data_IF_046457191111
#
_entry.id   IF_046457191111
#
_cell.length_a   1.000
_cell.length_b   1.000
_cell.length_c   1.000
_cell.angle_alpha   90.00
_cell.angle_beta   90.00
_cell.angle_gamma   90.00
#
_symmetry.space_group_name_H-M   'P 1'
#
loop_
_entity.id
_entity.type
_entity.pdbx_description
1 polymer ?
#
# COMPACT_ATOMS: atom_id res chain seq x y z
N UNK A 1 -1.18 22.93 -4.79
CA UNK A 1 0.51 22.90 -4.02
C UNK A 1 1.30 21.92 -4.28
N UNK A 2 2.31 22.52 -4.98
CA UNK A 2 3.30 21.93 -5.83
C UNK A 2 4.26 21.13 -3.95
N UNK A 3 4.52 19.52 -4.57
CA UNK A 3 4.88 18.98 -2.74
C UNK A 3 6.33 19.42 -3.68
N UNK A 4 7.44 19.91 -2.83
CA UNK A 4 8.39 20.19 -2.87
C UNK A 4 9.93 19.27 -3.01
N UNK A 5 10.02 19.61 -4.91
CA UNK A 5 10.83 18.48 -4.88
C UNK A 5 12.31 18.23 -3.91
N UNK A 6 12.57 19.29 -3.33
CA UNK A 6 14.27 19.89 -2.70
C UNK A 6 13.90 18.65 -1.78
N UNK A 7 12.63 18.60 -1.27
CA UNK A 7 12.52 17.78 0.21
C UNK A 7 12.79 15.93 -0.05
N UNK A 8 12.33 15.73 -1.37
CA UNK A 8 12.81 14.08 -1.72
C UNK A 8 14.35 14.19 -2.54
N UNK A 9 15.18 15.48 -3.06
CA UNK A 9 15.88 15.46 -3.53
C UNK A 9 16.99 15.62 -2.23
N UNK A 10 16.65 16.24 -1.19
CA UNK A 10 17.53 16.47 -0.27
C UNK A 10 17.81 15.21 0.74
N UNK A 11 16.67 14.30 0.81
CA UNK A 11 16.08 12.66 1.55
C UNK A 11 17.21 11.93 0.39
N UNK A 12 17.33 11.78 -1.06
CA UNK A 12 18.06 11.39 -1.88
C UNK A 12 19.69 11.82 -1.69
N UNK A 13 19.89 12.91 -1.45
CA UNK A 13 21.35 13.77 -1.89
C UNK A 13 21.39 13.17 0.07
N UNK A 14 20.86 13.11 1.31
CA UNK A 14 21.26 12.58 2.34
C UNK A 14 21.33 11.27 2.38
N UNK A 15 20.92 10.44 1.37
CA UNK A 15 21.20 9.16 1.44
C UNK A 15 22.65 8.35 0.56
N UNK A 16 22.54 9.30 -0.39
CA UNK A 16 23.85 9.37 -0.94
C UNK A 16 25.28 10.18 -0.54
N UNK A 17 24.86 11.20 0.54
CA UNK A 17 26.15 11.83 1.11
C UNK A 17 26.46 10.75 2.58
N UNK A 18 25.64 10.11 2.93
CA UNK A 18 26.50 9.05 4.05
C UNK A 18 27.94 7.62 3.28
N UNK A 19 27.92 8.16 1.94
CA UNK A 19 28.89 6.93 1.14
C UNK A 19 29.55 7.58 0.26
N UNK A 20 30.60 8.69 0.49
CA UNK A 20 31.63 9.58 -0.47
C UNK A 20 32.77 8.57 -1.06
N UNK A 21 32.16 8.56 -2.67
CA UNK A 21 33.39 7.98 -3.75
C UNK A 21 32.74 7.21 -4.84
N UNK A 22 32.35 8.11 -5.41
CA UNK A 22 32.45 8.85 -7.00
C UNK A 22 31.03 9.30 -7.64
N UNK A 23 31.62 10.51 -8.36
CA UNK A 23 31.04 11.18 -8.63
C UNK A 23 30.17 11.12 -10.03
N UNK A 24 28.83 10.67 -9.91
CA UNK A 24 27.69 10.45 -11.13
C UNK A 24 26.68 10.99 -10.39
N UNK A 25 25.97 12.52 -11.53
CA UNK A 25 24.86 13.22 -10.50
C UNK A 25 23.39 12.39 -11.50
N UNK A 26 22.58 12.01 -10.68
CA UNK A 26 21.73 11.40 -11.22
C UNK A 26 20.42 11.94 -11.32
N UNK A 27 20.37 13.08 -12.39
CA UNK A 27 18.94 13.86 -12.88
C UNK A 27 17.90 12.71 -13.24
N UNK A 28 16.89 12.68 -12.22
CA UNK A 28 15.69 12.29 -12.22
C UNK A 28 14.69 13.39 -11.69
N UNK A 29 14.02 14.56 -12.67
CA UNK A 29 13.16 14.99 -12.59
C UNK A 29 11.55 13.90 -12.32
N UNK A 30 10.98 13.92 -11.31
CA UNK A 30 9.97 13.44 -10.69
C UNK A 30 8.57 14.00 -10.59
N UNK A 31 7.98 14.33 -11.81
CA UNK A 31 6.68 15.56 -11.67
C UNK A 31 5.92 14.53 -11.38
N UNK A 32 5.47 15.03 -9.55
CA UNK A 32 3.96 14.75 -9.35
C UNK A 32 2.79 14.25 -10.34
N UNK A 33 2.22 13.54 -10.86
CA UNK A 33 1.52 13.09 -11.56
C UNK A 33 0.02 13.64 -10.91
N UNK A 34 -0.26 14.97 -10.96
CA UNK A 34 -1.55 15.09 -10.40
C UNK A 34 -2.78 15.07 -11.73
N UNK A 35 -3.44 14.49 -11.16
CA UNK A 35 -4.69 14.15 -11.57
C UNK A 35 -5.59 16.27 -12.03
N UNK A 36 -5.81 16.40 -13.36
CA UNK A 36 -5.85 17.78 -13.43
C UNK A 36 -8.00 17.44 -12.53
N UNK A 37 -7.45 18.71 -11.37
CA UNK A 37 -8.80 19.29 -11.51
C UNK A 37 -9.94 19.40 -12.54
N UNK A 38 -10.60 18.68 -13.37
CA UNK A 38 -11.32 18.86 -14.41
C UNK A 38 -12.77 18.70 -13.53
N UNK A 39 -13.21 20.29 -13.68
CA UNK A 39 -14.58 20.95 -13.71
C UNK A 39 -15.30 20.80 -15.31
N UNK A 40 -16.14 19.60 -15.47
CA UNK A 40 -16.26 18.76 -16.65
C UNK A 40 -17.76 19.06 -16.41
N UNK A 41 -18.42 19.53 -15.97
CA UNK A 41 -20.51 19.62 -15.66
C UNK A 41 -21.00 18.96 -16.99
N UNK A 42 -20.62 17.73 -17.05
CA UNK A 42 -21.44 17.36 -18.65
C UNK A 42 -21.14 15.41 -18.94
N UNK A 43 -20.29 15.06 -18.35
CA UNK A 43 -20.21 13.49 -18.29
C UNK A 43 -21.19 12.61 -17.92
N UNK A 44 -21.93 12.12 -19.10
CA UNK A 44 -22.80 10.92 -18.87
C UNK A 44 -21.74 9.82 -17.64
N UNK A 45 -22.61 9.27 -17.40
CA UNK A 45 -22.19 8.11 -16.31
C UNK A 45 -20.63 7.07 -17.19
N UNK A 46 -19.43 7.29 -16.78
CA UNK A 46 -18.52 6.60 -17.19
C UNK A 46 -19.11 5.26 -17.84
N UNK A 47 -18.38 4.38 -18.61
CA UNK A 47 -19.05 3.14 -18.84
C UNK A 47 -18.25 1.65 -18.01
N UNK A 48 -17.38 2.31 -17.31
CA UNK A 48 -16.75 1.68 -16.32
C UNK A 48 -17.25 1.76 -15.24
N UNK A 49 -17.69 2.63 -14.71
CA UNK A 49 -18.47 2.48 -13.51
C UNK A 49 -19.09 1.83 -12.92
N UNK A 50 -18.62 0.98 -11.32
CA UNK A 50 -19.29 -0.39 -10.87
C UNK A 50 -21.07 0.13 -10.84
N UNK A 51 -21.40 -1.24 -10.80
CA UNK A 51 -22.76 -0.91 -10.67
C UNK A 51 -23.63 -0.65 -9.45
N UNK A 52 -24.67 0.31 -8.94
CA UNK A 52 -24.93 0.83 -8.18
C UNK A 52 -25.57 -0.28 -6.89
N UNK A 53 -26.00 -1.56 -7.08
CA UNK A 53 -26.22 -2.81 -6.91
C UNK A 53 -25.01 -3.17 -6.22
N UNK A 54 -23.45 -3.21 -6.64
CA UNK A 54 -22.64 -3.99 -6.51
C UNK A 54 -21.82 -2.70 -5.29
N UNK A 55 -22.23 -2.16 -5.73
CA UNK A 55 -21.91 -0.46 -4.74
C UNK A 55 -22.38 -0.78 -3.22
N UNK A 56 -23.43 -1.32 -3.40
CA UNK A 56 -24.51 -1.24 -2.01
C UNK A 56 -24.00 -2.59 -1.37
N UNK A 57 -23.48 -3.55 -2.21
CA UNK A 57 -23.46 -4.65 -1.66
C UNK A 57 -21.19 -4.72 -0.92
N UNK A 58 -21.15 -3.96 -1.54
CA UNK A 58 -19.56 -3.63 -0.89
C UNK A 58 -19.53 -3.11 0.48
N UNK A 59 -20.75 -1.68 0.16
CA UNK A 59 -20.99 -1.29 1.64
C UNK A 59 -21.84 -2.24 2.82
N UNK A 60 -22.43 -3.27 2.21
CA UNK A 60 -22.85 -3.96 3.06
C UNK A 60 -21.69 -4.73 3.65
N UNK A 61 -20.68 -5.10 3.27
CA UNK A 61 -19.50 -5.72 3.49
C UNK A 61 -18.72 -5.20 3.96
N UNK A 62 -18.54 -3.98 3.62
CA UNK A 62 -17.60 -3.29 4.33
C UNK A 62 -17.81 -2.32 5.75
N UNK A 63 -19.19 -2.00 5.90
CA UNK A 63 -19.88 -1.42 6.86
C UNK A 63 -19.47 0.23 6.46
N UNK A 64 -18.74 0.33 5.33
CA UNK A 64 -18.31 1.90 5.25
C UNK A 64 -19.09 2.21 3.85
N UNK A 65 -19.88 3.22 3.98
CA UNK A 65 -20.07 3.94 2.35
C UNK A 65 -19.23 4.75 1.67
N UNK A 66 -19.33 4.47 0.58
CA UNK A 66 -17.96 5.60 -0.51
C UNK A 66 -18.48 6.82 -0.45
N UNK A 67 -17.55 7.81 0.27
CA UNK A 67 -17.97 9.22 0.00
C UNK A 67 -17.40 10.07 -0.96
N UNK A 68 -17.98 10.81 -1.49
CA UNK A 68 -17.50 12.35 -2.65
C UNK A 68 -16.74 12.97 -1.42
N UNK A 69 -16.17 14.20 -2.15
CA UNK A 69 -15.34 15.17 -1.58
C UNK A 69 -14.07 14.80 -1.14
N UNK A 70 -13.04 13.98 -1.97
CA UNK A 70 -11.54 14.06 -2.16
C UNK A 70 -10.91 14.45 -3.17
N UNK A 71 -9.49 14.93 -3.19
CA UNK A 71 -8.56 14.83 -3.96
C UNK A 71 -7.61 13.78 -3.38
N UNK A 72 -7.41 13.45 -4.68
CA UNK A 72 -6.22 12.16 -4.84
C UNK A 72 -5.64 12.08 -5.62
N UNK A 73 -4.03 12.46 -5.29
CA UNK A 73 -2.81 12.13 -5.60
C UNK A 73 -2.30 10.94 -6.18
N UNK A 74 -1.89 10.26 -6.73
CA UNK A 74 -1.25 8.94 -7.29
C UNK A 74 0.34 9.70 -6.90
N UNK A 75 1.33 8.30 -6.15
CA UNK A 75 2.43 8.88 -5.60
C UNK A 75 2.97 7.06 -5.64
N UNK A 76 4.11 7.77 -7.08
CA UNK A 76 4.85 6.48 -7.58
C UNK A 76 6.58 6.39 -6.58
N UNK A 77 6.64 5.25 -6.39
CA UNK A 77 7.74 4.76 -5.24
C UNK A 77 7.82 5.66 -3.97
N UNK A 78 8.99 5.24 -3.76
CA UNK A 78 9.55 6.31 -2.54
C UNK A 78 9.51 7.14 -2.63
N UNK A 79 10.08 7.83 -3.44
CA UNK A 79 10.94 9.53 -3.93
C UNK A 79 9.41 9.90 -3.84
N UNK A 80 8.22 9.95 -4.55
CA UNK A 80 6.94 11.21 -4.24
C UNK A 80 6.09 10.56 -3.02
N UNK A 81 6.33 9.22 -2.19
CA UNK A 81 5.75 8.69 -1.52
C UNK A 81 6.05 9.69 -0.17
N UNK A 82 7.42 9.46 0.49
CA UNK A 82 8.21 10.05 0.86
C UNK A 82 8.33 11.49 1.29
N UNK A 83 8.62 12.39 0.16
CA UNK A 83 7.97 13.84 -0.18
C UNK A 83 6.96 14.05 0.75
N UNK A 84 5.73 13.69 0.13
CA UNK A 84 4.34 13.65 0.75
C UNK A 84 3.64 13.39 1.95
N UNK A 85 4.82 12.39 2.33
CA UNK A 85 4.48 11.80 3.76
C UNK A 85 5.63 12.69 4.93
N UNK A 86 6.33 13.24 4.53
CA UNK A 86 6.90 14.62 4.97
C UNK A 86 6.43 16.06 4.89
N UNK A 87 5.92 15.85 3.84
CA UNK A 87 4.91 17.55 3.91
C UNK A 87 3.53 16.96 4.60
N UNK A 88 2.92 16.43 4.97
CA UNK A 88 1.91 16.00 5.62
C UNK A 88 2.43 16.10 6.99
N UNK A 89 3.25 15.12 7.67
CA UNK A 89 3.93 15.75 9.17
C UNK A 89 4.66 17.35 9.26
N UNK A 90 4.97 17.70 7.99
CA UNK A 90 5.69 18.93 8.76
C UNK A 90 4.61 20.00 8.55
N UNK A 91 3.54 19.62 7.82
CA UNK A 91 1.85 21.12 8.02
C UNK A 91 0.63 20.35 8.51
N UNK A 92 1.37 19.33 9.50
CA UNK A 92 0.00 19.17 10.77
C UNK A 92 0.04 20.02 11.94
N UNK A 93 -0.86 20.36 12.22
CA UNK A 93 -1.44 21.85 13.06
C UNK A 93 -1.72 20.88 14.64
N UNK A 94 -2.27 19.49 14.67
CA UNK A 94 -2.79 19.19 15.99
C UNK A 94 -2.62 17.38 16.25
N UNK A 95 -2.24 16.47 15.15
CA UNK A 95 -2.62 15.39 15.19
C UNK A 95 -1.61 14.54 14.17
N UNK A 96 -0.60 13.56 14.42
CA UNK A 96 -0.29 13.08 13.58
C UNK A 96 -0.18 11.81 14.12
N UNK A 97 -1.04 10.52 13.29
CA UNK A 97 -1.38 9.43 13.03
C UNK A 97 -0.22 8.46 12.41
N UNK A 98 0.40 7.58 12.40
CA UNK A 98 2.04 6.99 12.28
C UNK A 98 1.68 5.30 12.08
N UNK A 99 1.25 4.91 10.87
CA UNK A 99 1.02 3.50 11.33
C UNK A 99 2.41 2.80 9.78
N UNK A 100 3.26 1.52 10.38
CA UNK A 100 3.94 1.31 9.66
C UNK A 100 4.75 -0.15 9.97
N UNK A 101 4.38 -0.94 8.97
CA UNK A 101 4.52 -2.80 8.88
C UNK A 101 6.41 -2.17 9.56
N UNK A 102 6.86 -2.22 7.96
CA UNK A 102 8.68 -1.69 8.54
C UNK A 102 9.38 -0.15 8.89
N UNK A 103 9.56 0.05 10.15
CA UNK A 103 10.20 1.04 10.03
C UNK A 103 11.19 1.33 10.47
N UNK A 104 12.84 1.19 9.24
CA UNK A 104 13.87 0.99 9.85
C UNK A 104 14.65 2.60 10.76
N UNK A 105 15.69 1.70 11.51
CA UNK A 105 16.68 2.96 11.99
C UNK A 105 17.68 2.96 10.83
N UNK A 106 17.52 2.90 9.99
CA UNK A 106 17.98 3.86 8.45
C UNK A 106 17.99 4.63 8.17
N UNK A 107 18.25 5.45 6.98
CA UNK A 107 18.01 7.04 6.82
C UNK A 107 16.88 7.52 6.50
N UNK A 108 15.84 6.84 5.86
CA UNK A 108 14.90 6.91 5.88
C UNK A 108 13.99 6.83 7.11
N UNK A 109 14.17 5.99 7.98
CA UNK A 109 13.33 5.79 8.86
C UNK A 109 14.15 7.07 10.10
N UNK A 110 15.20 7.08 10.14
CA UNK A 110 15.66 8.45 10.93
C UNK A 110 15.60 9.43 10.46
N UNK A 111 14.80 10.01 9.81
CA UNK A 111 14.88 10.75 8.90
C UNK A 111 13.15 11.39 9.84
N UNK A 112 12.34 10.23 9.35
CA UNK A 112 10.95 10.25 9.64
C UNK A 112 10.55 10.79 11.66
N UNK A 113 11.52 9.82 12.02
CA UNK A 113 11.66 9.97 13.45
C UNK A 113 12.29 11.42 13.88
N UNK A 114 12.73 12.41 13.34
CA UNK A 114 13.67 13.73 13.08
C UNK A 114 12.28 14.26 13.38
N UNK A 115 11.45 14.04 12.35
CA UNK A 115 10.86 15.12 11.86
C UNK A 115 9.52 14.92 12.87
N UNK A 116 8.63 13.73 13.41
CA UNK A 116 8.32 13.17 13.96
C UNK A 116 8.53 13.73 15.63
N UNK A 117 9.52 14.18 16.17
CA UNK A 117 10.03 14.19 17.16
C UNK A 117 9.73 16.11 17.22
N UNK A 118 10.06 16.34 16.13
CA UNK A 118 10.39 18.25 15.81
C UNK A 118 9.15 18.76 16.26
N UNK A 119 7.85 17.80 15.42
CA UNK A 119 6.31 18.17 15.32
C UNK A 119 5.90 18.04 17.25
N UNK A 120 6.56 17.50 17.64
CA UNK A 120 5.94 16.54 19.01
C UNK A 120 6.59 18.22 19.44
N UNK A 121 7.89 18.41 19.62
CA UNK A 121 8.43 19.77 20.35
C UNK A 121 7.85 20.86 20.22
N UNK A 122 6.92 20.82 18.66
CA UNK A 122 6.04 22.15 18.72
C UNK A 122 4.64 21.86 18.88
N UNK A 123 4.36 20.82 20.05
CA UNK A 123 2.86 20.20 20.48
C UNK A 123 2.00 19.76 19.68
N UNK A 124 2.28 19.29 18.74
CA UNK A 124 1.47 18.19 17.94
C UNK A 124 1.15 16.71 18.64
N UNK A 125 0.09 16.47 18.58
CA UNK A 125 0.17 14.94 19.32
C UNK A 125 0.35 13.72 18.28
N UNK A 126 1.63 13.24 18.83
CA UNK A 126 2.26 12.02 17.63
C UNK A 126 2.03 10.82 18.15
N UNK A 127 1.27 10.23 17.60
CA UNK A 127 1.00 8.29 17.99
C UNK A 127 1.62 7.95 16.61
N UNK A 128 2.93 7.26 17.03
CA UNK A 128 3.33 5.92 16.38
C UNK A 128 3.16 4.49 16.86
N UNK A 129 2.72 3.35 15.48
CA UNK A 129 2.24 2.02 15.55
C UNK A 129 3.68 1.67 14.86
N UNK A 130 4.13 0.33 14.86
CA UNK A 130 4.22 -0.27 13.92
C UNK A 130 4.73 -1.96 14.57
N UNK A 131 5.02 -2.80 13.68
CA UNK A 131 5.00 -4.15 14.11
C UNK A 131 6.22 -4.75 14.59
N UNK A 132 6.47 -5.32 15.51
CA UNK A 132 7.72 -5.92 16.01
C UNK A 132 8.34 -7.05 15.03
N UNK A 133 7.73 -7.48 14.12
CA UNK A 133 8.32 -8.61 12.98
C UNK A 133 8.53 -7.81 12.11
N UNK A 134 7.99 -6.60 11.60
CA UNK A 134 8.69 -5.76 10.56
C UNK A 134 10.34 -5.33 10.97
N UNK A 135 10.23 -4.97 12.23
CA UNK A 135 12.00 -4.46 12.84
C UNK A 135 12.73 -6.00 12.58
N UNK A 136 12.13 -7.41 13.06
CA UNK A 136 13.35 -8.51 13.34
C UNK A 136 13.70 -8.88 11.85
N UNK A 137 12.47 -8.87 10.98
CA UNK A 137 13.11 -8.99 9.20
C UNK A 137 13.54 -8.48 9.19
N UNK A 138 14.06 -6.73 9.64
CA UNK A 138 14.83 -6.23 8.89
C UNK A 138 15.92 -5.86 9.26
N UNK A 139 16.63 -7.41 10.54
CA UNK A 139 17.56 -7.42 11.22
C UNK A 139 18.58 -6.10 11.62
N UNK A 140 17.56 -4.78 11.93
CA UNK A 140 18.49 -3.89 12.65
C UNK A 140 17.76 -3.38 13.52
N UNK A 141 18.29 -2.39 14.72
CA UNK A 141 18.17 -1.76 15.40
C UNK A 141 16.47 -1.17 15.71
N UNK A 142 15.70 -1.31 16.52
CA UNK A 142 14.04 -0.90 16.50
C UNK A 142 14.53 0.61 16.58
N UNK A 143 13.87 1.16 15.61
CA UNK A 143 13.62 2.78 15.73
C UNK A 143 12.92 4.03 16.75
N UNK A 144 12.54 2.67 18.16
CA UNK A 144 12.09 3.03 19.36
C UNK A 144 13.06 4.09 20.07
N UNK A 145 14.74 3.93 19.70
CA UNK A 145 15.69 4.23 20.12
C UNK A 145 15.52 5.34 20.06
N UNK A 146 15.37 6.46 19.13
CA UNK A 146 15.23 7.57 18.30
C UNK A 146 14.16 8.40 18.64
N UNK A 147 13.17 7.67 19.49
CA UNK A 147 11.92 8.76 20.46
C UNK A 147 12.36 8.76 21.82
N UNK A 148 13.64 8.00 22.61
CA UNK A 148 13.94 8.44 23.42
C UNK A 148 13.86 10.30 24.07
N UNK A 149 13.37 10.21 25.26
CA UNK A 149 13.33 11.79 25.32
C UNK A 149 12.13 12.71 24.82
N UNK A 150 11.30 12.32 24.15
CA UNK A 150 10.18 12.41 23.40
C UNK A 150 8.87 12.23 23.84
N UNK A 151 7.89 12.98 23.54
CA UNK A 151 6.68 12.94 23.84
C UNK A 151 5.76 12.08 23.04
N UNK A 152 6.83 11.26 21.77
CA UNK A 152 5.71 10.82 20.92
C UNK A 152 5.58 9.60 21.49
N UNK A 153 4.47 8.86 21.59
CA UNK A 153 3.74 7.84 22.22
C UNK A 153 4.03 7.04 20.76
N UNK A 154 4.85 6.28 21.39
CA UNK A 154 5.52 4.83 20.12
C UNK A 154 4.75 3.33 21.04
N UNK A 155 4.17 2.87 19.91
CA UNK A 155 3.21 1.57 20.52
C UNK A 155 4.00 0.06 19.51
N UNK A 156 3.73 -0.96 20.27
CA UNK A 156 3.77 -1.69 19.18
C UNK A 156 2.84 -2.90 18.94
N UNK A 157 2.52 -3.00 17.91
CA UNK A 157 1.12 -3.91 17.52
C UNK A 157 1.42 -5.46 17.89
N UNK A 158 0.98 -6.24 18.54
CA UNK A 158 1.10 -7.54 18.65
C UNK A 158 2.14 -8.04 18.87
N UNK A 159 3.11 -7.86 20.06
CA UNK A 159 4.43 -8.31 20.40
C UNK A 159 4.23 -10.16 20.35
N UNK A 160 5.15 -10.28 19.83
CA UNK A 160 5.50 -11.44 19.05
C UNK A 160 5.66 -12.92 20.20
N UNK A 161 4.60 -12.65 21.25
CA UNK A 161 4.57 -14.14 21.32
C UNK A 161 3.58 -15.13 20.92
N UNK A 162 3.80 -15.97 20.94
CA UNK A 162 2.73 -17.22 20.60
C UNK A 162 1.67 -17.16 21.52
N UNK A 163 0.65 -16.53 21.34
CA UNK A 163 -0.41 -16.42 22.48
C UNK A 163 -1.85 -16.77 21.39
N UNK A 164 -2.64 -17.80 21.66
CA UNK A 164 -3.64 -17.58 21.28
C UNK A 164 -4.56 -16.34 20.04
N UNK A 165 -4.60 -15.26 21.21
CA UNK A 165 -5.02 -13.76 20.76
C UNK A 165 -3.58 -13.45 19.93
N UNK A 166 -2.47 -13.56 20.04
CA UNK A 166 -1.62 -12.80 18.53
C UNK A 166 -1.95 -13.78 17.27
N UNK A 167 -2.17 -15.09 17.70
CA UNK A 167 -2.63 -15.74 16.19
C UNK A 167 -3.93 -15.19 15.33
N UNK A 168 -4.63 -14.81 16.21
CA UNK A 168 -6.00 -13.86 16.19
C UNK A 168 -5.88 -12.85 15.19
N UNK A 169 -5.02 -11.74 15.94
CA UNK A 169 -4.91 -10.39 15.41
C UNK A 169 -4.03 -10.57 14.17
N UNK A 170 -3.40 -11.58 13.74
CA UNK A 170 -1.97 -11.53 12.88
C UNK A 170 -1.30 -10.72 13.01
N UNK A 171 -0.47 -10.07 11.74
CA UNK A 171 0.37 -8.89 11.82
C UNK A 171 -0.23 -7.21 11.57
N UNK A 172 0.32 -6.27 12.05
CA UNK A 172 -0.34 -5.02 11.37
C UNK A 172 0.59 -4.81 10.48
N UNK A 173 -0.26 -5.03 8.90
CA UNK A 173 0.95 -4.60 7.81
C UNK A 173 0.11 -3.38 6.93
N UNK A 174 -0.22 -2.38 7.71
CA UNK A 174 -0.75 -1.37 7.15
C UNK A 174 0.56 -0.67 6.82
N UNK A 175 0.28 0.44 6.03
CA UNK A 175 1.42 1.98 6.24
C UNK A 175 0.14 2.90 5.55
N UNK A 176 0.23 3.81 7.07
CA UNK A 176 -0.52 4.90 6.95
C UNK A 176 -0.07 6.12 7.40
N UNK A 177 -0.03 7.29 6.98
CA UNK A 177 -0.21 8.61 7.94
C UNK A 177 -1.09 9.32 7.64
N UNK A 178 -1.73 9.80 8.35
CA UNK A 178 -2.77 10.83 8.70
C UNK A 178 -2.17 12.10 9.11
N UNK A 179 -2.88 13.15 8.72
CA UNK A 179 -2.34 14.97 9.08
C UNK A 179 -3.90 15.27 9.74
N UNK A 180 -3.75 15.84 10.85
CA UNK A 180 -5.08 16.36 11.41
C UNK A 180 -6.43 15.70 10.87
N UNK A 181 -6.82 14.07 10.86
CA UNK A 181 -7.91 13.21 10.04
C UNK A 181 -8.65 13.96 8.75
N UNK A 182 -8.00 15.28 8.12
CA UNK A 182 -8.16 15.91 7.22
C UNK A 182 -7.54 14.99 5.76
N UNK A 183 -5.88 15.19 5.60
CA UNK A 183 -5.05 14.37 4.69
C UNK A 183 -4.48 12.51 4.95
N UNK A 184 -4.18 11.68 3.80
CA UNK A 184 -3.47 10.95 4.16
C UNK A 184 -2.79 10.76 3.37
N UNK A 185 -1.64 9.59 4.01
CA UNK A 185 -0.90 8.59 2.90
C UNK A 185 -1.30 7.71 3.08
N UNK A 186 -1.69 6.79 1.93
CA UNK A 186 -1.76 5.27 2.17
C UNK A 186 -1.36 4.27 1.37
N UNK A 187 -0.87 2.83 1.51
CA UNK A 187 -0.13 2.14 -0.07
C UNK A 187 0.91 1.31 0.83
N UNK A 188 1.78 0.86 -0.47
CA UNK A 188 2.42 -0.40 -0.06
C UNK A 188 4.26 -0.20 0.77
N UNK A 189 4.23 1.62 0.66
CA UNK A 189 5.90 1.98 1.39
C UNK A 189 5.63 1.99 2.51
N UNK A 190 7.18 0.87 2.25
CA UNK A 190 7.59 1.10 3.96
C UNK A 190 8.76 2.03 4.33
N UNK A 191 9.28 2.43 5.52
CA UNK A 191 9.90 3.20 5.88
C UNK A 191 11.82 2.65 5.69
N UNK A 192 12.07 2.51 5.00
CA UNK A 192 13.27 1.90 4.76
C UNK A 192 13.81 2.46 3.12
N UNK A 193 15.46 2.60 3.55
CA UNK A 193 16.33 2.86 2.36
C UNK A 193 16.04 2.06 1.19
N UNK A 194 15.13 0.74 1.21
CA UNK A 194 15.07 -0.14 -0.36
C UNK A 194 14.00 0.38 -1.31
N UNK A 195 13.27 1.60 -0.55
CA UNK A 195 12.19 2.64 -1.44
C UNK A 195 12.71 3.43 -1.85
N UNK A 196 13.45 4.18 -1.19
CA UNK A 196 14.23 5.16 -2.32
C UNK A 196 15.89 4.93 -2.63
N UNK A 197 16.43 3.61 -2.69
CA UNK A 197 17.26 3.38 -3.80
C UNK A 197 18.46 3.84 -2.73
N UNK A 198 19.74 2.99 -3.15
CA UNK A 198 20.86 3.88 -3.10
C UNK A 198 21.66 4.25 -4.44
N UNK A 199 22.65 5.33 -4.90
CA UNK A 199 22.90 5.86 -5.46
C UNK A 199 23.92 5.31 -6.28
N UNK A 200 24.61 3.89 -5.84
CA UNK A 200 25.34 3.00 -6.29
C UNK A 200 24.80 2.15 -6.96
N UNK A 201 23.81 1.97 -6.83
CA UNK A 201 22.64 0.89 -8.05
C UNK A 201 21.64 1.22 -8.52
N UNK A 202 21.19 1.97 -8.12
CA UNK A 202 19.82 2.59 -8.92
C UNK A 202 18.63 1.55 -8.59
N UNK A 203 18.86 0.90 -7.35
CA UNK A 203 17.76 -0.32 -7.27
C UNK A 203 17.09 0.14 -6.47
N UNK A 204 15.55 0.70 -6.99
CA UNK A 204 14.64 1.45 -6.28
C UNK A 204 13.62 0.42 -6.22
N UNK A 205 13.29 -0.41 -4.53
CA UNK A 205 11.84 -0.60 -5.21
C UNK A 205 10.90 0.04 -5.79
N UNK A 206 10.02 -1.05 -6.69
CA UNK A 206 8.62 0.08 -7.44
C UNK A 206 7.45 -0.36 -6.12
N UNK A 207 6.97 0.51 -6.39
CA UNK A 207 5.56 0.73 -5.34
C UNK A 207 4.69 1.44 -5.86
N UNK A 208 3.65 1.73 -4.90
CA UNK A 208 2.40 2.99 -4.79
C UNK A 208 2.17 3.45 -3.95
N UNK A 209 1.91 4.34 -3.64
CA UNK A 209 0.51 4.68 -2.60
C UNK A 209 -0.46 6.28 -3.10
N UNK A 210 -1.55 6.52 -2.47
CA UNK A 210 -2.36 7.55 -2.78
C UNK A 210 -1.79 8.39 -1.80
N UNK A 211 -2.37 9.68 -1.86
CA UNK A 211 -2.32 10.94 -1.33
C UNK A 211 -3.75 11.34 -1.54
N UNK A 212 -4.14 11.63 -0.07
CA UNK A 212 -5.71 11.65 -0.08
C UNK A 212 -6.42 12.72 0.84
N UNK A 213 -7.23 13.76 0.66
CA UNK A 213 -7.51 15.06 1.30
C UNK A 213 -9.01 14.90 0.88
N UNK A 214 -9.83 14.66 2.22
CA UNK A 214 -11.04 14.84 2.55
C UNK A 214 -11.19 13.72 3.70
N UNK A 215 -12.64 13.30 3.68
CA UNK A 215 -13.65 12.41 4.72
C UNK A 215 -12.99 10.92 4.79
N UNK A 216 -12.58 10.91 3.78
CA UNK A 216 -11.94 9.22 4.00
C UNK A 216 -10.55 9.10 5.35
N UNK A 217 -9.62 10.24 4.93
CA UNK A 217 -8.96 10.27 6.63
C UNK A 217 -9.64 10.62 7.70
N UNK A 218 -10.22 10.59 8.16
CA UNK A 218 -11.06 10.41 9.03
C UNK A 218 -11.51 8.90 9.58
N UNK A 219 -11.80 8.27 8.33
CA UNK A 219 -12.13 6.46 8.58
C UNK A 219 -11.04 6.00 8.40
N UNK A 220 -9.96 6.42 8.18
CA UNK A 220 -8.28 5.72 8.04
C UNK A 220 -7.94 5.73 9.60
N UNK A 221 -8.12 7.10 10.16
CA UNK A 221 -8.07 7.49 11.31
C UNK A 221 -8.61 6.71 12.45
N UNK A 222 -9.73 6.60 11.98
CA UNK A 222 -10.91 5.80 12.76
C UNK A 222 -10.61 4.19 12.79
N UNK A 223 -9.31 3.66 11.60
CA UNK A 223 -8.95 2.24 11.47
C UNK A 223 -7.42 2.15 12.43
N UNK A 224 -6.96 3.36 12.10
CA UNK A 224 -5.79 3.47 13.22
C UNK A 224 -6.06 3.36 14.24
N UNK A 225 -7.05 4.08 15.09
CA UNK A 225 -7.46 3.96 16.26
C UNK A 225 -7.81 2.43 16.73
N UNK A 226 -8.75 1.51 16.47
CA UNK A 226 -8.56 0.46 16.30
C UNK A 226 -7.22 -0.40 16.49
N UNK A 227 -6.55 -0.04 15.82
CA UNK A 227 -5.18 -0.39 16.16
C UNK A 227 -4.34 0.08 17.28
N UNK A 228 -4.42 0.79 17.67
CA UNK A 228 -3.80 1.64 18.44
C UNK A 228 -4.52 1.50 20.04
N UNK A 229 -5.57 1.14 19.97
CA UNK A 229 -6.31 0.41 20.95
C UNK A 229 -6.27 -1.22 21.86
N UNK A 230 -5.42 -1.42 20.43
CA UNK A 230 -4.42 -3.05 20.87
C UNK A 230 -3.57 -2.71 21.06
N UNK A 231 -2.86 -2.12 20.65
CA UNK A 231 -1.28 -1.78 20.67
C UNK A 231 -0.93 -1.88 22.17
N UNK A 232 0.55 -1.79 22.74
CA UNK A 232 1.36 -1.44 23.84
C UNK A 232 2.28 -0.57 23.81
N UNK A 233 2.73 0.06 24.60
CA UNK A 233 3.94 0.80 24.91
C UNK A 233 5.23 -0.47 25.39
N UNK A 234 5.85 0.09 24.84
CA UNK A 234 7.37 -0.67 25.35
C UNK A 234 8.13 -0.13 26.30
N UNK A 235 7.75 1.62 26.13
CA UNK A 235 9.43 2.24 26.47
C UNK A 235 7.86 3.88 27.58
N UNK A 236 8.34 3.31 28.91
CA UNK A 236 7.17 3.99 30.36
C UNK A 236 7.22 4.98 30.44
N UNK A 237 8.25 5.90 29.18
CA UNK A 237 8.66 7.67 29.70
C UNK A 237 7.61 8.54 28.35
N UNK A 238 6.71 8.11 28.14
CA UNK A 238 6.04 10.02 27.80
C UNK A 238 4.85 10.22 28.38
N UNK A 239 4.49 10.91 29.68
CA UNK A 239 3.34 11.53 29.57
C UNK A 239 2.22 11.92 28.68
N UNK A 240 0.60 10.51 28.87
CA UNK A 240 -0.05 10.86 27.75
C UNK A 240 -0.51 12.42 27.59
N UNK A 241 -0.87 12.79 26.58
CA UNK A 241 -1.59 13.92 26.16
C UNK A 241 -2.51 13.34 25.42
N UNK A 242 -3.53 13.28 26.67
CA UNK A 242 -4.98 13.34 25.84
C UNK A 242 -5.46 14.21 25.55
N UNK A 243 -5.05 14.25 24.25
CA UNK A 243 -6.24 15.39 23.32
C UNK A 243 -7.19 15.34 23.32
N UNK A 244 -8.29 16.06 23.53
CA UNK A 244 -9.36 16.00 23.28
C UNK A 244 -9.18 16.83 21.61
N UNK A 245 -8.81 16.25 20.55
CA UNK A 245 -8.69 16.99 19.44
C UNK A 245 -10.37 16.85 18.97
N UNK A 246 -10.97 17.85 18.61
CA UNK A 246 -12.70 18.24 18.62
C UNK A 246 -12.42 17.87 16.73
N UNK A 247 -12.89 16.73 16.77
CA UNK A 247 -12.92 16.58 14.94
C UNK A 247 -13.72 17.53 14.11
N UNK A 248 -13.09 18.39 14.47
CA UNK A 248 -13.70 19.52 13.13
C UNK A 248 -13.49 19.01 12.06
N UNK A 249 -14.49 18.47 11.62
CA UNK A 249 -15.21 18.10 10.44
C UNK A 249 -14.70 18.93 9.49
N UNK A 250 -13.87 18.93 8.11
CA UNK A 250 -13.51 19.71 7.42
C UNK A 250 -13.98 19.52 6.34
N UNK A 251 -14.86 20.86 6.68
CA UNK A 251 -16.08 21.12 5.49
C UNK A 251 -15.56 21.63 3.96
N UNK A 252 -13.89 21.56 4.15
CA UNK A 252 -12.87 21.63 3.10
C UNK A 252 -13.44 20.61 1.87
N UNK A 253 -14.13 20.47 1.50
CA UNK A 253 -14.65 20.04 0.20
C UNK A 253 -14.21 20.28 -1.22
N UNK A 254 -12.69 19.56 -1.19
CA UNK A 254 -11.28 20.24 -2.47
C UNK A 254 -11.89 19.38 -3.65
N UNK A 255 -12.61 18.44 -3.64
CA UNK A 255 -12.99 17.63 -4.83
C UNK A 255 -14.27 16.73 -4.92
N UNK A 256 -14.12 16.34 -6.23
CA UNK A 256 -15.41 15.58 -6.41
C UNK A 256 -15.13 14.23 -6.25
N UNK A 257 -13.90 13.64 -5.65
CA UNK A 257 -13.59 12.43 -6.25
C UNK A 257 -14.10 11.12 -5.29
N UNK A 258 -14.83 10.22 -5.46
CA UNK A 258 -15.29 9.12 -4.06
C UNK A 258 -14.75 8.04 -3.70
N UNK A 259 -13.98 8.04 -2.43
CA UNK A 259 -13.41 7.34 -2.00
C UNK A 259 -14.12 6.24 -0.70
N UNK A 260 -13.29 5.28 -1.03
CA UNK A 260 -13.27 4.70 0.73
C UNK A 260 -12.44 3.66 1.28
N UNK A 261 -12.26 3.73 2.45
CA UNK A 261 -11.43 2.98 3.15
C UNK A 261 -11.69 2.13 3.80
N UNK A 262 -11.06 0.55 3.45
CA UNK A 262 -11.33 -0.59 3.48
C UNK A 262 -10.38 -1.00 4.39
N UNK A 263 -10.64 -1.55 5.72
CA UNK A 263 -9.88 -2.06 6.66
C UNK A 263 -9.78 -3.51 6.82
N UNK A 264 -8.95 -4.83 7.37
CA UNK A 264 -9.02 -5.55 7.35
C UNK A 264 -8.48 -5.44 8.79
N UNK A 265 -9.51 -6.36 10.06
CA UNK A 265 -8.65 -6.76 11.39
C UNK A 265 -9.19 -7.41 12.06
N UNK A 266 -8.74 -8.66 12.80
CA UNK A 266 -9.50 -9.84 13.29
C UNK A 266 -10.48 -10.00 12.45
N UNK A 267 -11.30 -10.98 13.00
CA UNK A 267 -12.54 -11.30 12.44
C UNK A 267 -13.29 -11.20 10.83
N UNK A 268 -12.67 -9.62 10.87
CA UNK A 268 -13.59 -8.62 10.10
C UNK A 268 -12.79 -8.29 8.79
N UNK A 269 -12.62 -8.84 7.76
CA UNK A 269 -11.77 -9.26 6.33
C UNK A 269 -12.71 -8.78 5.43
N UNK A 270 -12.99 -7.79 4.84
CA UNK A 270 -13.82 -7.35 3.93
C UNK A 270 -13.49 -7.36 2.49
N UNK A 271 -11.71 -7.32 2.51
CA UNK A 271 -11.22 -7.00 1.47
C UNK A 271 -10.99 -7.94 0.37
N UNK A 272 -11.28 -9.27 0.99
CA UNK A 272 -11.24 -10.35 -0.31
C UNK A 272 -12.79 -10.99 -0.76
N UNK A 273 -13.73 -10.10 -0.44
CA UNK A 273 -15.18 -10.07 -0.92
C UNK A 273 -15.23 -8.84 -1.84
N UNK A 274 -14.87 -7.75 -0.78
CA UNK A 274 -14.90 -7.12 -2.35
C UNK A 274 -14.61 -7.22 -3.58
N UNK A 275 -13.20 -7.43 -3.96
CA UNK A 275 -12.19 -8.24 -4.59
C UNK A 275 -13.23 -9.09 -5.45
N UNK A 276 -13.72 -10.39 -5.11
CA UNK A 276 -14.65 -10.80 -5.32
C UNK A 276 -15.63 -10.63 -6.42
N UNK A 277 -16.62 -9.56 -5.70
CA UNK A 277 -17.82 -8.70 -6.22
C UNK A 277 -17.19 -8.21 -7.23
N UNK A 278 -16.35 -7.18 -7.42
CA UNK A 278 -15.13 -6.20 -7.99
C UNK A 278 -15.05 -7.20 -9.54
N UNK A 279 -14.31 -8.18 -9.17
CA UNK A 279 -13.77 -8.99 -10.07
C UNK A 279 -15.10 -9.84 -11.15
N UNK A 280 -16.42 -9.77 -10.34
CA UNK A 280 -17.52 -10.69 -11.16
C UNK A 280 -17.78 -9.35 -11.90
N UNK A 281 -18.29 -7.96 -11.54
CA UNK A 281 -18.84 -7.21 -12.46
C UNK A 281 -17.74 -6.46 -13.24
N UNK A 282 -16.51 -6.87 -13.40
CA UNK A 282 -15.71 -6.46 -14.30
C UNK A 282 -16.22 -6.74 -15.97
N UNK A 283 -15.92 -5.89 -16.80
CA UNK A 283 -16.78 -6.12 -17.87
C UNK A 283 -15.68 -5.71 -19.06
N UNK A 284 -14.62 -5.07 -18.97
CA UNK A 284 -13.51 -4.97 -19.77
C UNK A 284 -12.11 -5.60 -19.37
N UNK A 285 -11.94 -5.22 -18.24
CA UNK A 285 -9.99 -5.46 -17.92
C UNK A 285 -10.30 -4.96 -16.42
N UNK A 286 -9.12 -6.27 -16.40
CA UNK A 286 -8.24 -6.09 -14.71
C UNK A 286 -7.10 -5.83 -14.79
N UNK A 287 -6.52 -5.02 -14.05
CA UNK A 287 -4.69 -4.77 -14.04
C UNK A 287 -4.49 -5.01 -12.53
N UNK A 288 -3.91 -5.98 -12.12
CA UNK A 288 -3.36 -6.53 -10.69
C UNK A 288 -2.07 -5.93 -10.74
N UNK A 289 -1.32 -5.50 -9.62
CA UNK A 289 0.20 -5.24 -9.63
C UNK A 289 -0.17 -5.65 -7.91
N UNK A 290 0.92 -7.13 -7.96
CA UNK A 290 0.87 -7.72 -6.32
C UNK A 290 2.14 -8.16 -5.85
N UNK A 291 3.00 -7.66 -5.30
CA UNK A 291 4.43 -8.59 -4.82
C UNK A 291 4.17 -10.35 -4.60
N UNK A 292 3.26 -10.72 -3.49
CA UNK A 292 3.02 -11.88 -3.44
C UNK A 292 1.56 -12.34 -3.85
N UNK A 293 1.39 -12.87 -5.21
CA UNK A 293 0.13 -13.04 -5.80
C UNK A 293 0.05 -14.45 -5.76
N UNK A 294 -0.68 -14.99 -4.79
CA UNK A 294 -1.06 -16.18 -3.95
C UNK A 294 -2.21 -16.49 -3.71
N UNK A 295 -3.16 -15.84 -4.57
CA UNK A 295 -4.72 -15.51 -4.28
C UNK A 295 -5.24 -17.08 -3.69
N UNK A 296 -6.38 -17.19 -2.66
CA UNK A 296 -7.05 -17.91 -2.28
C UNK A 296 -7.89 -18.83 -3.66
N UNK A 297 -8.42 -19.88 -3.55
CA UNK A 297 -9.04 -20.26 -4.62
C UNK A 297 -10.39 -19.83 -4.89
N UNK A 298 -11.18 -19.01 -4.65
CA UNK A 298 -11.96 -18.15 -4.28
C UNK A 298 -11.79 -16.99 -5.66
N UNK A 299 -10.39 -16.14 -4.99
CA UNK A 299 -10.45 -15.12 -6.02
C UNK A 299 -9.61 -15.43 -7.29
N UNK A 300 -8.92 -16.82 -7.28
CA UNK A 300 -8.64 -17.28 -8.65
C UNK A 300 -9.66 -18.03 -9.10
N UNK A 301 -10.66 -18.34 -9.18
CA UNK A 301 -12.12 -18.76 -9.79
C UNK A 301 -12.58 -17.35 -10.22
N UNK A 302 -12.56 -16.26 -9.41
CA UNK A 302 -13.34 -15.05 -9.88
C UNK A 302 -12.01 -14.14 -11.28
N UNK A 303 -11.26 -14.18 -10.88
CA UNK A 303 -10.39 -14.04 -12.63
C UNK A 303 -10.91 -15.09 -13.75
N UNK A 304 -10.77 -16.29 -13.40
CA UNK A 304 -11.46 -17.32 -14.47
C UNK A 304 -12.02 -16.80 -15.20
N UNK A 305 -13.10 -16.87 -14.18
CA UNK A 305 -14.50 -16.40 -14.97
C UNK A 305 -14.28 -15.51 -15.56
N UNK A 306 -13.86 -14.33 -15.16
CA UNK A 306 -13.73 -12.68 -16.03
C UNK A 306 -13.24 -12.83 -17.03
N UNK A 307 -11.97 -13.58 -16.68
CA UNK A 307 -11.44 -14.06 -18.65
C UNK A 307 -12.10 -14.96 -19.25
N UNK A 308 -13.02 -15.72 -18.99
CA UNK A 308 -14.05 -16.91 -19.51
C UNK A 308 -15.02 -15.80 -20.26
N UNK A 309 -15.55 -14.63 -19.34
CA UNK A 309 -16.41 -13.49 -20.09
C UNK A 309 -15.44 -12.71 -20.83
N UNK A 310 -14.62 -12.95 -21.21
CA UNK A 310 -14.15 -11.88 -22.17
C UNK A 310 -13.25 -10.73 -21.59
N UNK A 311 -13.34 -10.51 -20.31
CA UNK A 311 -12.90 -9.90 -19.52
C UNK A 311 -10.99 -10.05 -19.51
N UNK A 312 -10.37 -8.97 -20.18
CA UNK A 312 -8.68 -8.38 -20.20
C UNK A 312 -8.26 -8.78 -18.78
N UNK A 313 -7.79 -10.01 -18.40
CA UNK A 313 -7.16 -9.27 -17.22
C UNK A 313 -5.58 -9.48 -17.45
N UNK A 314 -5.28 -9.04 -16.51
CA UNK A 314 -3.45 -9.00 -16.81
C UNK A 314 -2.99 -8.90 -15.31
N UNK A 315 -1.85 -9.31 -15.03
CA UNK A 315 -1.27 -9.62 -13.89
C UNK A 315 0.10 -9.56 -13.87
N UNK A 316 1.17 -8.37 -12.69
CA UNK A 316 2.12 -7.69 -13.01
C UNK A 316 2.48 -8.78 -11.48
N UNK A 317 3.13 -9.50 -11.65
CA UNK A 317 4.53 -10.21 -10.39
C UNK A 317 5.78 -9.73 -10.40
N UNK A 318 6.33 -9.66 -9.40
CA UNK A 318 8.28 -9.87 -9.47
C UNK A 318 8.68 -10.76 -10.29
N UNK A 319 9.38 -10.06 -10.62
CA UNK A 319 10.31 -11.33 -12.00
C UNK A 319 11.30 -11.61 -10.71
N UNK A 320 11.87 -11.39 -9.45
CA UNK A 320 12.73 -11.60 -8.46
C UNK A 320 11.99 -11.40 -7.05
N UNK A 321 11.76 -12.37 -6.45
CA UNK A 321 11.05 -12.34 -4.72
C UNK A 321 11.95 -12.32 -4.23
N UNK A 322 11.86 -11.50 -3.15
CA UNK A 322 12.61 -11.33 -2.07
C UNK A 322 12.40 -12.61 -0.97
N UNK A 323 11.33 -13.00 -1.32
CA UNK A 323 11.15 -14.56 -0.33
C UNK A 323 11.12 -15.78 -1.49
N UNK A 324 12.00 -16.32 -1.57
CA UNK A 324 12.42 -17.44 -2.90
C UNK A 324 10.56 -18.31 -2.64
N UNK A 325 10.57 -18.90 -1.65
CA UNK A 325 9.40 -19.56 -1.23
C UNK A 325 7.96 -19.09 -1.94
N UNK A 326 7.99 -18.02 -1.37
CA UNK A 326 6.76 -16.95 -2.05
C UNK A 326 6.98 -16.82 -3.53
N UNK A 327 8.30 -16.37 -3.99
CA UNK A 327 8.35 -17.02 -5.50
C UNK A 327 7.55 -18.24 -6.07
N UNK A 328 8.28 -19.13 -5.62
CA UNK A 328 8.05 -20.09 -6.53
C UNK A 328 6.45 -20.62 -6.20
N UNK A 329 5.59 -20.06 -4.82
CA UNK A 329 3.99 -20.17 -4.89
C UNK A 329 3.23 -19.28 -6.33
N UNK A 330 3.85 -18.09 -6.49
CA UNK A 330 3.58 -17.21 -7.64
C UNK A 330 3.57 -17.92 -8.91
N UNK A 331 4.75 -18.30 -8.87
CA UNK A 331 5.10 -18.79 -10.39
C UNK A 331 3.68 -20.39 -10.26
N UNK A 332 3.63 -20.81 -9.61
CA UNK A 332 2.51 -21.71 -9.80
C UNK A 332 1.36 -21.38 -9.74
N UNK A 333 0.98 -19.86 -8.96
CA UNK A 333 -0.63 -19.38 -9.46
C UNK A 333 -0.53 -18.97 -10.70
N UNK A 334 0.58 -18.14 -10.92
CA UNK A 334 0.37 -17.87 -12.66
C UNK A 334 0.00 -18.89 -13.42
N UNK A 335 0.51 -20.23 -13.13
CA UNK A 335 0.29 -21.21 -14.55
C UNK A 335 -1.20 -21.47 -14.35
N UNK A 336 -1.98 -21.56 -13.90
CA UNK A 336 -3.43 -21.82 -13.51
C UNK A 336 -4.22 -20.31 -13.97
N UNK A 337 -3.94 -19.65 -14.73
CA UNK A 337 -4.40 -18.11 -14.79
C UNK A 337 -4.07 -18.42 -16.05
N UNK A 338 -2.71 -18.50 -16.98
CA UNK A 338 -2.24 -18.36 -18.03
C UNK A 338 -3.48 -19.29 -18.51
N UNK A 339 -3.64 -20.76 -18.53
CA UNK A 339 -4.50 -21.61 -18.94
C UNK A 339 -5.50 -20.94 -19.15
N UNK A 340 -6.56 -20.04 -18.25
CA UNK A 340 -7.42 -19.55 -18.43
C UNK A 340 -7.25 -18.17 -19.75
N UNK A 341 -6.29 -17.91 -20.05
CA UNK A 341 -6.07 -16.67 -20.89
C UNK A 341 -5.52 -15.39 -20.06
N UNK A 342 -5.03 -15.25 -19.03
CA UNK A 342 -4.69 -14.72 -17.90
C UNK A 342 -3.29 -14.30 -18.80
N UNK A 343 -3.11 -12.60 -18.85
CA UNK A 343 -1.71 -12.69 -19.08
C UNK A 343 -1.08 -12.26 -18.02
N UNK A 344 0.21 -12.89 -17.48
CA UNK A 344 1.03 -12.63 -16.92
C UNK A 344 2.37 -12.28 -17.10
N UNK A 345 3.14 -10.74 -16.36
CA UNK A 345 3.77 -10.13 -16.21
C UNK A 345 4.80 -10.33 -15.44
N UNK A 346 6.00 -10.54 -15.53
CA UNK A 346 7.30 -10.72 -14.47
C UNK A 346 8.00 -9.27 -14.62
N UNK A 347 7.91 -8.15 -13.34
CA UNK A 347 8.89 -7.33 -13.67
C UNK A 347 10.39 -7.52 -13.71
N UNK A 348 10.76 -6.50 -14.51
CA UNK A 348 12.14 -7.07 -14.61
C UNK A 348 13.14 -5.79 -13.88
N UNK A 349 12.83 -5.20 -13.12
CA UNK A 349 13.56 -5.23 -11.87
C UNK A 349 13.91 -5.41 -10.74
N UNK A 350 14.36 -4.59 -9.30
CA UNK A 350 14.85 -5.17 -8.63
C UNK A 350 13.51 -6.23 -7.62
N UNK A 351 12.59 -5.30 -7.26
CA UNK A 351 11.12 -5.60 -6.60
C UNK A 351 10.49 -4.96 -7.25
N UNK A 352 9.31 -5.12 -7.20
CA UNK A 352 8.16 -4.58 -7.48
C UNK A 352 7.39 -4.91 -6.35
N UNK A 353 6.55 -3.42 -5.21
CA UNK A 353 6.39 -4.22 -4.09
C UNK A 353 4.69 -3.25 -3.89
N UNK A 354 4.65 -2.95 -4.74
CA UNK A 354 3.01 -2.13 -5.33
C UNK A 354 2.22 -3.38 -5.01
N UNK A 355 0.70 -2.71 -4.51
CA UNK A 355 -0.39 -3.69 -4.50
C UNK A 355 -1.58 -2.71 -4.63
N UNK A 356 -1.85 -3.13 -6.08
CA UNK A 356 -2.72 -2.26 -6.65
C UNK A 356 -3.66 -2.95 -7.53
N UNK A 357 -5.48 -2.53 -7.58
CA UNK A 357 -6.10 -3.28 -8.42
C UNK A 357 -7.35 -2.07 -9.57
N UNK A 358 -6.49 -2.17 -10.75
CA UNK A 358 -7.53 -1.52 -11.37
C UNK A 358 -8.77 -1.83 -11.95
N UNK A 359 -10.14 -1.72 -12.02
CA UNK A 359 -11.14 -2.55 -13.20
C UNK A 359 -11.80 -1.44 -13.99
N UNK A 360 -11.76 -2.15 -15.34
CA UNK A 360 -12.62 -1.04 -16.45
C UNK A 360 -12.07 0.54 -16.22
N UNK A 361 -10.67 0.69 -16.08
CA UNK A 361 -10.14 2.00 -15.84
C UNK A 361 -11.20 3.13 -14.90
N UNK A 362 -12.21 2.95 -13.95
CA UNK A 362 -12.92 3.41 -13.55
C UNK A 362 -12.72 3.23 -11.82
N UNK A 363 -12.36 2.13 -11.68
CA UNK A 363 -12.36 1.53 -9.98
C UNK A 363 -11.06 1.30 -9.56
N UNK A 364 -10.15 1.41 -8.75
CA UNK A 364 -9.10 1.31 -8.29
C UNK A 364 -9.08 1.30 -6.92
N UNK A 365 -8.39 0.32 -6.37
CA UNK A 365 -7.74 0.56 -4.93
C UNK A 365 -6.05 -0.03 -5.15
N UNK A 366 -5.56 0.42 -4.06
CA UNK A 366 -4.50 0.44 -3.78
C UNK A 366 -4.46 0.79 -2.05
N UNK A 367 -2.95 -0.12 -1.72
CA UNK A 367 -3.31 -0.49 -0.20
C UNK A 367 -1.60 -1.10 0.23
N UNK A 368 -2.24 -1.87 1.58
CA UNK A 368 -1.02 -2.87 2.12
C UNK A 368 -0.98 -4.31 1.90
N UNK A 369 -2.81 -4.73 1.33
CA UNK A 369 -2.90 -6.11 0.91
C UNK A 369 -2.29 -6.61 -0.22
N UNK A 370 -1.12 -7.48 0.09
CA UNK A 370 -1.15 -9.05 -0.45
C UNK A 370 -2.08 -9.50 -1.39
N UNK A 371 -2.25 -10.24 -1.85
CA UNK A 371 -3.17 -11.14 -2.48
C UNK A 371 -2.70 -12.50 -2.37
N UNK A 372 -2.43 -12.53 -1.07
CA UNK A 372 -1.91 -13.89 -0.25
C UNK A 372 -2.87 -14.36 1.20
N UNK A 373 -2.83 -15.40 1.79
CA UNK A 373 -3.38 -16.03 2.70
C UNK A 373 -2.90 -15.38 4.12
N UNK A 374 -2.12 -14.94 4.29
CA UNK A 374 -1.98 -13.83 5.41
C UNK A 374 -1.99 -12.81 5.51
N UNK A 375 -2.33 -11.82 4.41
CA UNK A 375 -2.87 -10.41 4.45
C UNK A 375 -4.31 -10.87 4.02
N UNK A 376 -4.73 -11.69 3.43
CA UNK A 376 -6.30 -11.27 3.23
C UNK A 376 -7.11 -12.12 4.41
N UNK A 377 -6.60 -12.81 4.82
CA UNK A 377 -6.79 -13.77 5.99
C UNK A 377 -6.36 -13.82 7.60
N UNK A 378 -5.68 -12.69 7.92
CA UNK A 378 -4.65 -12.84 9.33
C UNK A 378 -4.35 -11.68 9.42
N UNK A 379 -3.47 -10.71 9.05
CA UNK A 379 -3.11 -9.56 9.15
C UNK A 379 -4.17 -8.76 9.05
N UNK A 380 -3.72 -7.27 9.66
CA UNK A 380 -4.00 -5.96 9.48
C UNK A 380 -4.13 -5.02 8.31
N UNK A 381 -4.47 -5.23 7.55
CA UNK A 381 -4.35 -4.45 6.46
C UNK A 381 -5.07 -2.83 5.99
N UNK A 382 -5.05 -2.44 5.09
CA UNK A 382 -5.67 -1.16 4.94
C UNK A 382 -5.47 -1.04 3.30
N UNK A 383 -6.77 -0.74 2.43
CA UNK A 383 -6.78 -0.55 1.32
C UNK A 383 -7.65 0.86 0.97
N UNK A 384 -7.52 1.91 0.07
CA UNK A 384 -8.23 2.93 -0.34
C UNK A 384 -8.63 2.73 -1.76
N UNK A 385 -10.15 2.20 -1.82
CA UNK A 385 -10.80 2.15 -2.89
C UNK A 385 -10.81 3.82 -3.42
N UNK A 386 -11.31 3.71 -4.92
CA UNK A 386 -11.23 5.13 -5.44
C UNK A 386 -12.35 5.25 -6.79
N UNK A 387 -13.19 5.99 -6.43
CA UNK A 387 -13.94 5.93 -8.20
C UNK A 387 -13.94 7.12 -9.11
N UNK A 388 -13.21 7.02 -10.20
CA UNK A 388 -13.23 7.49 -11.23
C UNK A 388 -12.12 7.73 -12.38
N UNK A 389 -12.17 7.81 -13.45
CA UNK A 389 -11.36 7.87 -14.29
C UNK A 389 -10.35 8.11 -14.53
N UNK A 390 -10.38 9.43 -13.87
CA UNK A 390 -8.86 10.53 -13.86
C UNK A 390 -7.92 9.47 -12.90
N UNK A 391 -8.10 8.83 -11.97
CA UNK A 391 -7.21 8.18 -11.19
C UNK A 391 -6.96 6.69 -11.71
N UNK A 392 -7.79 5.90 -12.48
CA UNK A 392 -8.00 4.50 -13.04
C UNK A 392 -7.13 5.09 -14.00
N UNK A 393 -7.09 5.80 -15.13
CA UNK A 393 -6.64 6.17 -15.74
C UNK A 393 -4.86 6.21 -15.50
N UNK A 394 -4.60 6.96 -14.62
CA UNK A 394 -3.51 7.35 -13.96
C UNK A 394 -2.56 5.63 -13.76
N UNK A 395 -3.40 5.37 -13.00
CA UNK A 395 -3.16 4.10 -12.75
C UNK A 395 -3.37 3.25 -14.02
N UNK A 396 -3.72 2.95 -14.77
CA UNK A 396 -3.86 1.50 -16.09
C UNK A 396 -2.51 2.26 -16.98
N UNK A 397 -2.22 3.60 -17.14
CA UNK A 397 -0.75 4.29 -17.28
C UNK A 397 0.43 3.50 -16.66
N UNK A 398 0.12 3.96 -15.21
CA UNK A 398 1.53 3.17 -14.39
C UNK A 398 1.20 1.83 -14.84
N UNK A 399 0.15 0.96 -14.71
CA UNK A 399 0.86 -0.64 -15.06
C UNK A 399 1.47 -0.94 -16.28
N UNK A 400 0.56 -0.03 -17.52
CA UNK A 400 1.49 -0.62 -18.72
C UNK A 400 2.94 -0.19 -18.90
N UNK A 401 3.14 0.74 -18.06
CA UNK A 401 4.68 1.53 -18.21
C UNK A 401 5.56 0.23 -17.52
N UNK A 402 4.89 -0.20 -16.10
CA UNK A 402 5.58 -1.16 -15.63
C UNK A 402 6.04 -2.84 -16.32
N UNK A 403 4.99 -2.89 -17.33
CA UNK A 403 4.91 -3.90 -18.20
C UNK A 403 5.64 -3.94 -19.61
N UNK A 404 6.31 -2.77 -19.75
CA UNK A 404 6.90 -2.21 -20.97
C UNK A 404 8.33 -2.87 -20.38
N UNK A 405 8.63 -2.76 -18.88
CA UNK A 405 9.91 -2.86 -18.54
C UNK A 405 9.79 -4.47 -17.50
N UNK A 406 8.65 -5.22 -18.15
CA UNK A 406 8.76 -6.75 -17.88
C UNK A 406 8.64 -7.53 -18.86
N UNK A 407 8.94 -8.95 -18.48
CA UNK A 407 8.70 -10.09 -19.39
C UNK A 407 7.66 -10.84 -18.98
N UNK A 408 6.73 -11.01 -20.53
CA UNK A 408 5.47 -11.51 -20.44
C UNK A 408 5.71 -13.09 -20.17
N UNK A 409 5.16 -13.89 -18.99
CA UNK A 409 4.96 -14.95 -18.84
C UNK A 409 3.71 -15.75 -19.89
N UNK A 410 4.72 -16.87 -20.89
CA UNK A 410 4.30 -17.61 -21.48
C UNK A 410 3.77 -18.75 -21.71
N UNK A 411 2.15 -19.37 -21.79
CA UNK A 411 2.00 -20.71 -21.64
C UNK A 411 2.98 -22.15 -21.81
N UNK A 412 3.88 -21.64 -23.25
CA UNK A 412 4.67 -22.46 -23.37
C UNK A 412 6.19 -22.80 -22.70
N UNK A 413 6.36 -21.51 -22.00
CA UNK A 413 7.58 -21.51 -21.39
C UNK A 413 7.32 -21.84 -19.99
N UNK A 414 5.92 -21.62 -19.23
CA UNK A 414 5.19 -22.56 -18.16
C UNK A 414 5.64 -24.30 -18.27
N UNK A 415 4.76 -24.17 -19.27
CA UNK A 415 4.61 -25.79 -19.16
C UNK A 415 6.03 -26.34 -19.54
N UNK A 416 6.71 -25.67 -20.44
CA UNK A 416 8.41 -26.36 -20.73
C UNK A 416 9.20 -26.21 -19.46
N UNK A 417 8.76 -25.93 -18.20
CA UNK A 417 9.27 -26.12 -17.18
C UNK A 417 9.86 -27.53 -16.55
N UNK A 418 11.02 -27.50 -16.44
CA UNK A 418 11.44 -28.75 -15.73
C UNK A 418 10.57 -29.60 -14.57
N UNK A 419 11.17 -30.87 -14.45
CA UNK A 419 10.20 -31.56 -13.53
C UNK A 419 10.09 -31.35 -11.95
N UNK A 420 11.84 -31.09 -11.97
CA UNK A 420 12.15 -30.83 -10.29
C UNK A 420 11.30 -29.14 -10.20
N UNK A 421 11.40 -28.39 -11.05
CA UNK A 421 10.42 -26.82 -10.77
C UNK A 421 9.48 -27.32 -10.80
N UNK A 422 8.64 -28.06 -11.48
CA UNK A 422 7.43 -28.01 -11.33
C UNK A 422 6.86 -28.51 -9.82
N UNK A 423 7.55 -29.63 -9.53
CA UNK A 423 7.63 -30.27 -7.91
C UNK A 423 8.36 -29.39 -7.02
N UNK A 424 8.80 -28.79 -6.97
CA UNK A 424 9.08 -27.58 -6.31
C UNK A 424 8.22 -26.47 -5.96
N UNK A 425 7.44 -25.99 -6.94
CA UNK A 425 6.23 -24.77 -7.29
C UNK A 425 5.31 -25.22 -6.39
N UNK A 426 4.85 -26.45 -6.80
CA UNK A 426 3.53 -27.28 -6.10
C UNK A 426 3.93 -27.29 -4.50
N UNK A 427 5.04 -27.85 -4.45
CA UNK A 427 5.16 -28.45 -2.77
C UNK A 427 5.44 -27.06 -2.23
N UNK A 428 5.84 -25.68 -2.62
CA UNK A 428 5.65 -24.51 -2.12
C UNK A 428 4.29 -24.02 -2.19
N UNK A 429 3.36 -24.44 -2.69
CA UNK A 429 2.31 -23.57 -2.41
C UNK A 429 1.00 -24.79 -1.91
N UNK A 430 1.67 -25.56 -1.27
CA UNK A 430 1.15 -26.49 -0.81
C UNK A 430 1.37 -25.84 1.44
N UNK A 431 2.38 -24.72 1.21
CA UNK A 431 3.01 -24.40 2.20
C UNK A 431 2.32 -22.49 2.16
N UNK A 432 1.03 -22.39 1.17
CA UNK A 432 0.36 -21.09 0.86
C UNK A 432 -0.25 -20.42 2.25
N UNK A 433 -0.60 -21.64 2.97
CA UNK A 433 -1.61 -20.95 4.36
C UNK A 433 0.14 -20.45 5.15
N UNK A 434 0.77 -20.33 5.14
CA UNK A 434 2.40 -19.84 6.03
C UNK A 434 2.68 -18.59 5.64
N UNK A 435 2.41 -18.09 3.93
CA UNK A 435 3.41 -17.85 3.04
C UNK A 435 2.01 -16.21 2.86
#
# INVERSE_FOLDING_TARGET
MSINQRDAADLLARCCAGRAGDGSACAHGSEVRRTPSSRDPGSEPSDGALDTAVQNEITRVTGVAVRPGHTVGVLVDGTDSFGAMLELVRTAAAEILFENFIFRSDTVGRTFAHELRARDEEGVEVRVVHDPAGAVMARRRPIDLAFRGSAVDVRWFNLAMPSARSRELGRDHRKLVTADRARMVAGGICLADPWVGNCVRHCTWRDSALLVSGPAAVDAASAFDRIWSRSRRLLPNAPSRTSTVLVRESEATHGAIPVRVIADLGQFRPTEQVLERVFEAARHEILITNPYFIPPDGLVASLVRAARRGVHVHVLVPGRNNHPVAGLSVEERAGVLLDAGVLVYRWGGPMIHAKSVVVDGAWTMVGSSNLDHLSLRRNAELNVEVHGTAVGRAMTELFFEDCRQSARLTPNEWHARSRSRRLATRAALRLRRWQ
#
